data_IF_238913095776
#
_entry.id   IF_238913095776
#
_cell.length_a   1.000
_cell.length_b   1.000
_cell.length_c   1.000
_cell.angle_alpha   90.00
_cell.angle_beta   90.00
_cell.angle_gamma   90.00
#
_symmetry.space_group_name_H-M   'P 1'
#
loop_
_entity.id
_entity.type
_entity.pdbx_description
1 polymer ?
#
# COMPACT_ATOMS: atom_id res chain seq x y z
N UNK A 1 15.15 -9.80 4.23
CA UNK A 1 13.84 -10.00 3.06
C UNK A 1 13.46 -8.80 2.18
N UNK A 2 13.53 -8.84 1.13
CA UNK A 2 12.63 -7.51 0.57
C UNK A 2 11.37 -7.81 0.26
N UNK A 3 10.26 -6.75 0.07
CA UNK A 3 9.10 -6.94 0.16
C UNK A 3 8.77 -7.87 -0.98
N UNK A 4 9.35 -7.91 -2.28
CA UNK A 4 9.22 -8.63 -3.29
C UNK A 4 9.52 -9.65 -3.13
N UNK A 5 9.89 -10.51 -2.34
CA UNK A 5 10.23 -11.75 -2.19
C UNK A 5 9.47 -12.20 -1.17
N UNK A 6 8.59 -11.43 -0.24
CA UNK A 6 7.51 -11.46 0.35
C UNK A 6 5.82 -11.96 -0.59
N UNK A 7 6.00 -10.76 -1.15
CA UNK A 7 4.77 -11.21 -2.65
C UNK A 7 4.74 -12.31 -3.83
N UNK A 8 6.54 -12.67 -3.93
CA UNK A 8 6.35 -13.77 -4.64
C UNK A 8 6.38 -15.12 -3.65
N UNK A 9 6.48 -15.34 -2.59
CA UNK A 9 6.40 -16.65 -1.56
C UNK A 9 5.23 -16.66 -1.72
N UNK A 10 3.96 -15.92 -1.78
CA UNK A 10 2.84 -16.35 -1.78
C UNK A 10 1.58 -16.85 -2.38
N UNK A 11 0.81 -17.27 -2.12
CA UNK A 11 -0.62 -17.70 -2.99
C UNK A 11 -1.09 -16.66 -3.52
N UNK A 12 -1.44 -16.42 -4.69
CA UNK A 12 -2.38 -15.17 -5.66
C UNK A 12 -3.45 -15.20 -4.51
N UNK A 13 -3.97 -16.59 -4.75
CA UNK A 13 -5.35 -16.41 -3.98
C UNK A 13 -5.41 -16.07 -2.83
N UNK A 14 -4.69 -16.76 -1.88
CA UNK A 14 -4.90 -16.39 -0.35
C UNK A 14 -4.50 -14.61 -0.27
N UNK A 15 -3.86 -14.12 -1.11
CA UNK A 15 -3.38 -12.96 -0.85
C UNK A 15 -4.51 -12.48 -1.20
N UNK A 16 -5.27 -12.47 -2.23
CA UNK A 16 -6.29 -11.30 -2.75
C UNK A 16 -7.51 -12.08 -2.43
N UNK A 17 -7.77 -13.02 -1.53
CA UNK A 17 -8.46 -12.99 -0.61
C UNK A 17 -8.69 -12.51 0.61
N UNK A 18 -7.42 -11.98 1.25
CA UNK A 18 -7.13 -10.88 2.69
C UNK A 18 -7.30 -9.74 2.34
N UNK A 19 -6.83 -9.51 1.10
CA UNK A 19 -7.34 -8.01 0.69
C UNK A 19 -8.42 -8.06 0.08
N UNK A 20 -9.22 -8.53 -0.19
CA UNK A 20 -10.59 -8.60 -0.24
C UNK A 20 -11.49 -8.50 0.77
N UNK A 21 -11.44 -9.38 1.56
CA UNK A 21 -11.64 -9.52 2.92
C UNK A 21 -11.74 -7.92 4.09
N UNK A 22 -10.46 -7.32 3.39
CA UNK A 22 -10.90 -5.80 4.18
C UNK A 22 -11.11 -4.57 3.49
N UNK A 23 -11.89 -4.76 2.22
CA UNK A 23 -12.35 -3.29 1.37
C UNK A 23 -13.95 -3.90 1.94
N UNK A 24 -15.33 -2.93 1.73
CA UNK A 24 -16.40 -3.29 2.38
C UNK A 24 -16.90 -3.84 0.79
N UNK A 25 -17.95 -4.20 0.84
CA UNK A 25 -18.61 -5.23 0.16
C UNK A 25 -18.97 -4.88 -1.32
N UNK A 26 -19.49 -3.72 -1.42
CA UNK A 26 -19.88 -3.46 -2.86
C UNK A 26 -18.65 -2.77 -3.28
N UNK A 27 -17.21 -3.24 -2.99
CA UNK A 27 -16.18 -2.66 -3.76
C UNK A 27 -15.36 -4.29 -4.32
N UNK A 28 -15.82 -5.19 -3.65
CA UNK A 28 -15.25 -6.65 -4.01
C UNK A 28 -14.98 -6.91 -4.97
N UNK A 29 -16.03 -6.66 -5.76
CA UNK A 29 -16.29 -6.99 -7.23
C UNK A 29 -15.64 -6.89 -8.38
N UNK A 30 -15.42 -5.15 -8.31
CA UNK A 30 -14.81 -4.13 -9.08
C UNK A 30 -13.21 -4.59 -8.73
N UNK A 31 -12.77 -4.78 -7.04
CA UNK A 31 -11.45 -4.62 -6.77
C UNK A 31 -10.49 -5.97 -7.40
N UNK A 32 -11.42 -7.41 -7.24
CA UNK A 32 -10.74 -8.59 -7.19
C UNK A 32 -9.91 -8.51 -8.60
N UNK A 33 -10.43 -8.55 -9.63
CA UNK A 33 -9.91 -8.49 -11.07
C UNK A 33 -8.87 -7.32 -10.64
N UNK A 34 -8.76 -6.21 -10.37
CA UNK A 34 -7.80 -4.94 -10.57
C UNK A 34 -6.57 -5.76 -9.83
N UNK A 35 -7.04 -6.23 -8.43
CA UNK A 35 -6.08 -6.16 -7.30
C UNK A 35 -5.07 -7.68 -8.09
N UNK A 36 -5.71 -8.29 -8.77
CA UNK A 36 -5.06 -9.53 -9.87
C UNK A 36 -4.35 -8.87 -10.91
N UNK A 37 -4.50 -7.85 -11.48
CA UNK A 37 -3.60 -6.92 -12.45
C UNK A 37 -2.39 -6.63 -11.47
N UNK A 38 -2.83 -5.82 -10.57
CA UNK A 38 -1.92 -5.25 -9.84
C UNK A 38 -1.04 -6.36 -9.44
N UNK A 39 -1.23 -7.03 -9.08
CA UNK A 39 -0.01 -7.96 -8.35
C UNK A 39 0.57 -8.74 -9.90
N UNK A 40 0.11 -9.17 -10.72
CA UNK A 40 0.55 -9.45 -11.79
C UNK A 40 1.65 -8.42 -12.45
N UNK A 41 1.45 -7.15 -12.30
CA UNK A 41 2.27 -5.92 -12.58
C UNK A 41 3.36 -5.75 -11.88
N UNK A 42 3.11 -5.61 -10.38
CA UNK A 42 4.06 -5.75 -9.34
C UNK A 42 5.17 -6.40 -9.30
N UNK A 43 4.85 -7.74 -9.87
CA UNK A 43 5.46 -8.94 -10.46
C UNK A 43 6.99 -8.84 -11.34
N UNK A 44 6.37 -7.48 -12.20
CA UNK A 44 7.16 -7.68 -13.33
C UNK A 44 8.27 -5.98 -12.96
N UNK A 45 8.05 -5.33 -11.94
CA UNK A 45 8.95 -4.28 -11.86
C UNK A 45 10.41 -5.07 -11.25
N UNK A 46 11.34 -3.80 -11.21
CA UNK A 46 12.73 -4.32 -11.03
C UNK A 46 12.49 -3.68 -9.57
N UNK A 47 13.18 -4.25 -8.55
CA UNK A 47 13.09 -3.20 -7.04
C UNK A 47 14.15 -2.50 -7.13
N UNK A 48 13.87 -0.81 -6.27
CA UNK A 48 14.62 -0.13 -6.27
C UNK A 48 15.70 -0.69 -4.82
N UNK A 49 16.28 -2.11 -4.29
CA UNK A 49 16.16 -2.31 -3.10
C UNK A 49 17.40 -0.82 -2.02
N UNK A 50 16.51 -1.41 -0.68
CA UNK A 50 17.39 -0.77 0.22
C UNK A 50 17.17 -0.99 1.40
N UNK A 51 18.51 -1.17 2.33
CA UNK A 51 18.52 -1.83 3.85
C UNK A 51 18.05 -0.86 4.43
N UNK A 52 17.86 1.05 4.73
CA UNK A 52 17.89 1.77 5.32
C UNK A 52 16.08 1.68 5.58
N UNK A 53 15.01 1.32 5.26
CA UNK A 53 14.14 1.62 5.25
C UNK A 53 12.90 0.22 4.84
N UNK A 54 12.57 -0.08 5.97
CA UNK A 54 11.91 -1.08 6.79
C UNK A 54 10.47 -0.76 6.48
N UNK A 55 9.46 -2.25 6.34
CA UNK A 55 8.21 -2.21 6.49
C UNK A 55 7.95 -2.78 7.33
N UNK A 56 7.05 -2.36 8.60
CA UNK A 56 5.87 -2.44 9.44
C UNK A 56 4.69 -2.92 9.16
N UNK A 57 4.02 -3.58 10.36
CA UNK A 57 2.52 -3.84 10.54
C UNK A 57 2.62 -3.81 11.64
N UNK A 58 1.42 -3.05 12.34
CA UNK A 58 1.25 -2.72 13.82
C UNK A 58 -0.41 -3.12 13.94
N UNK A 59 -0.91 -3.64 14.61
CA UNK A 59 -2.51 -3.44 15.08
C UNK A 59 -2.81 -2.45 15.88
N UNK A 60 -3.55 -1.97 15.69
CA UNK A 60 -4.45 -0.97 15.90
C UNK A 60 -5.36 -0.98 17.30
N UNK A 61 -4.85 -1.35 18.76
CA UNK A 61 -5.58 -1.78 19.26
C UNK A 61 -6.96 -0.76 19.76
N UNK A 62 -6.68 0.42 19.43
CA UNK A 62 -7.50 1.87 20.27
C UNK A 62 -8.68 1.80 19.08
N UNK A 63 -8.12 1.25 18.13
CA UNK A 63 -9.40 1.93 16.83
C UNK A 63 -10.11 0.85 16.93
N UNK A 64 -10.55 -0.22 17.98
CA UNK A 64 -11.78 -1.09 17.89
C UNK A 64 -12.52 -1.02 18.10
N UNK A 65 -13.53 -0.74 17.27
CA UNK A 65 -15.48 -0.31 17.24
C UNK A 65 -15.71 -1.94 16.53
N UNK A 66 -16.41 -2.51 17.59
CA UNK A 66 -17.46 -3.98 17.19
C UNK A 66 -16.63 -4.98 16.43
N UNK A 67 -15.70 -5.20 16.66
CA UNK A 67 -15.11 -6.57 15.90
C UNK A 67 -14.17 -6.60 14.63
N UNK A 68 -14.00 -5.35 14.24
CA UNK A 68 -12.70 -5.20 13.31
C UNK A 68 -11.47 -4.83 13.80
N UNK A 69 -10.29 -5.25 12.90
CA UNK A 69 -9.10 -5.19 13.61
C UNK A 69 -8.51 -4.13 12.62
N UNK A 70 -7.91 -2.99 12.74
CA UNK A 70 -7.60 -2.28 12.16
C UNK A 70 -5.97 -2.20 12.46
N UNK A 71 -4.90 -2.14 10.85
CA UNK A 71 -3.84 -2.16 10.95
C UNK A 71 -3.17 -0.80 10.18
N UNK A 72 -1.83 -0.84 10.87
CA UNK A 72 -1.36 0.09 10.22
C UNK A 72 0.23 -0.01 9.29
N UNK A 73 -0.01 0.16 8.35
CA UNK A 73 1.65 -0.10 7.34
C UNK A 73 2.25 0.91 7.63
N UNK A 74 3.44 1.20 8.24
CA UNK A 74 4.70 2.24 7.51
C UNK A 74 5.76 2.06 7.04
N UNK A 75 6.73 2.60 6.45
CA UNK A 75 7.88 2.81 6.39
C UNK A 75 8.88 3.47 7.70
N UNK A 76 9.58 2.80 8.57
CA UNK A 76 10.98 3.37 8.85
C UNK A 76 11.86 3.67 8.37
N UNK A 77 12.12 4.86 8.67
CA UNK A 77 13.69 5.14 7.64
C UNK A 77 14.84 5.14 8.96
N UNK A 78 15.66 4.37 8.84
CA UNK A 78 16.94 3.74 9.80
C UNK A 78 17.80 4.76 10.10
N UNK A 79 18.17 5.89 8.54
CA UNK A 79 18.52 7.11 8.52
C UNK A 79 18.93 8.56 9.42
N UNK A 80 17.24 8.41 9.56
CA UNK A 80 16.46 9.78 10.07
C UNK A 80 15.39 9.00 11.78
N UNK A 81 15.41 8.00 11.51
CA UNK A 81 14.74 7.65 12.36
C UNK A 81 13.41 8.14 13.03
N UNK A 82 12.55 8.46 11.36
CA UNK A 82 11.17 8.80 11.35
C UNK A 82 10.89 8.10 10.50
N UNK A 83 9.37 8.00 10.26
CA UNK A 83 8.43 6.96 10.11
C UNK A 83 7.19 7.27 9.05
N UNK A 84 7.01 6.70 8.04
CA UNK A 84 6.26 7.16 6.75
C UNK A 84 5.29 6.34 5.85
N UNK A 85 4.07 7.09 5.42
CA UNK A 85 3.04 6.10 4.83
C UNK A 85 3.46 5.82 3.80
N UNK A 86 3.47 4.70 2.94
CA UNK A 86 3.67 4.45 1.38
C UNK A 86 2.66 4.61 0.85
N UNK A 87 1.45 5.10 0.68
CA UNK A 87 0.37 5.03 -0.31
C UNK A 87 1.01 5.66 -1.72
N UNK A 88 1.78 6.95 -1.58
CA UNK A 88 1.89 7.61 -2.42
C UNK A 88 3.54 7.37 -3.01
N UNK A 89 4.30 6.23 -2.70
CA UNK A 89 5.36 5.81 -3.13
C UNK A 89 5.88 5.12 -4.07
N UNK A 90 6.58 5.43 -5.02
CA UNK A 90 6.85 4.45 -6.06
C UNK A 90 6.53 3.11 -6.12
N UNK A 91 6.22 2.14 -6.57
CA UNK A 91 5.83 0.37 -6.43
C UNK A 91 7.20 0.37 -6.44
N UNK A 92 8.46 0.54 -7.41
CA UNK A 92 10.01 -0.11 -7.40
C UNK A 92 10.44 0.13 -6.05
N UNK A 93 10.27 1.61 -5.00
CA UNK A 93 10.70 1.49 -3.87
C UNK A 93 10.19 0.76 -2.84
N UNK A 94 8.86 0.70 -2.94
CA UNK A 94 8.07 0.16 -2.11
C UNK A 94 8.81 -1.44 -1.71
N UNK A 95 8.65 -2.17 -3.28
CA UNK A 95 9.10 -3.68 -3.45
C UNK A 95 10.40 -3.98 -2.95
N UNK A 96 11.24 -2.56 -3.07
CA UNK A 96 12.95 -3.19 -2.55
C UNK A 96 13.14 -2.70 -1.12
N UNK A 97 11.71 -2.28 -0.39
CA UNK A 97 12.10 -2.11 1.20
C UNK A 97 12.27 -3.17 1.94
N UNK A 98 13.09 -3.46 2.74
CA UNK A 98 13.16 -4.66 3.77
C UNK A 98 11.81 -4.78 4.51
N UNK A 99 11.71 -5.99 4.94
CA UNK A 99 10.51 -6.18 6.02
C UNK A 99 10.66 -6.92 7.11
N UNK A 100 10.56 -6.27 8.24
CA UNK A 100 10.48 -6.26 9.46
C UNK A 100 10.07 -7.55 9.95
N UNK A 101 10.63 -8.38 10.64
CA UNK A 101 10.99 -9.97 11.00
C UNK A 101 9.96 -10.95 11.68
N UNK A 102 9.43 -9.77 13.16
CA UNK A 102 8.99 -9.87 13.87
C UNK A 102 7.59 -9.38 13.40
N UNK A 103 6.88 -8.48 12.58
CA UNK A 103 5.79 -8.37 11.49
C UNK A 103 5.68 -9.70 10.77
N UNK A 104 6.38 -9.87 10.00
CA UNK A 104 6.44 -11.26 9.24
C UNK A 104 5.96 -12.59 10.02
N UNK A 105 6.96 -12.04 11.28
CA UNK A 105 6.50 -13.80 12.07
C UNK A 105 5.03 -13.70 13.17
N UNK A 106 4.74 -12.77 13.06
CA UNK A 106 3.04 -12.74 14.09
C UNK A 106 1.96 -12.62 12.90
N UNK A 107 2.05 -11.99 11.42
CA UNK A 107 1.25 -11.92 10.72
C UNK A 107 1.27 -12.60 9.95
N UNK A 108 2.48 -13.34 9.34
CA UNK A 108 2.61 -13.84 7.87
C UNK A 108 2.78 -13.44 6.57
N UNK A 109 3.40 -14.09 5.94
CA UNK A 109 3.66 -13.11 4.39
C UNK A 109 2.50 -13.25 3.82
N UNK A 110 1.36 -13.64 4.09
CA UNK A 110 -0.03 -13.30 3.12
C UNK A 110 -0.92 -12.27 3.22
N UNK A 111 -1.07 -12.33 5.01
CA UNK A 111 -1.71 -10.98 5.44
C UNK A 111 -0.37 -9.97 5.40
N UNK A 112 0.88 -9.86 5.30
CA UNK A 112 1.67 -9.05 5.51
C UNK A 112 1.33 -8.48 4.08
N UNK A 113 1.71 -9.00 2.81
CA UNK A 113 1.34 -8.80 1.48
C UNK A 113 -0.12 -8.16 1.49
N UNK A 114 -1.16 -8.40 1.75
CA UNK A 114 -2.53 -7.87 1.08
C UNK A 114 -2.34 -6.52 1.80
N UNK A 115 -1.63 -6.36 3.13
CA UNK A 115 -1.52 -4.88 3.92
C UNK A 115 -0.88 -4.30 3.27
N UNK A 116 0.05 -4.39 2.72
CA UNK A 116 1.29 -3.38 1.84
C UNK A 116 0.07 -3.13 0.54
N UNK A 117 -0.66 -4.12 -0.01
CA UNK A 117 -1.00 -3.93 -1.27
C UNK A 117 -2.37 -3.37 -0.97
N UNK A 118 -3.11 -3.08 0.18
CA UNK A 118 -3.90 -1.88 0.60
C UNK A 118 -3.63 -0.73 0.54
N UNK A 119 -2.58 -0.63 1.24
CA UNK A 119 -2.21 0.71 1.33
C UNK A 119 -1.41 1.27 -0.29
N UNK A 120 -0.69 0.71 -1.35
CA UNK A 120 0.02 1.10 -2.20
C UNK A 120 -1.03 1.30 -3.72
N UNK A 121 -2.25 0.91 -3.28
CA UNK A 121 -3.71 0.70 -4.56
C UNK A 121 -4.47 1.87 -3.10
N UNK A 122 -4.54 2.37 -2.49
CA UNK A 122 -4.81 3.91 -2.13
C UNK A 122 -5.92 4.49 -2.62
N UNK A 123 -5.08 5.24 -4.06
CA UNK A 123 -5.45 5.94 -4.72
C UNK A 123 -5.50 5.63 -6.04
N UNK A 124 -5.26 4.49 -6.50
CA UNK A 124 -5.41 3.40 -7.90
C UNK A 124 -4.89 2.05 -7.85
N UNK A 125 -5.33 1.46 -8.74
CA UNK A 125 -5.00 0.24 -8.83
C UNK A 125 -3.53 0.37 -9.94
N UNK A 126 -3.06 1.37 -10.46
CA UNK A 126 -1.79 1.83 -11.11
C UNK A 126 -1.01 2.37 -10.76
N UNK A 127 0.16 2.61 -10.91
CA UNK A 127 0.80 3.74 -11.37
C UNK A 127 0.62 5.02 -11.69
N UNK A 128 0.10 4.76 -12.85
CA UNK A 128 -0.25 6.33 -13.58
C UNK A 128 -1.15 6.37 -12.92
N UNK A 129 -2.33 5.91 -12.29
CA UNK A 129 -3.63 6.09 -11.76
C UNK A 129 -3.11 7.14 -10.31
N UNK A 130 -2.11 6.60 -9.13
CA UNK A 130 -1.79 7.05 -8.15
C UNK A 130 -1.05 8.19 -8.54
N UNK A 131 0.04 8.50 -9.57
CA UNK A 131 1.15 9.98 -9.81
C UNK A 131 -0.20 10.90 -10.29
N UNK A 132 -1.27 10.73 -10.91
CA UNK A 132 -2.01 11.09 -11.58
C UNK A 132 -3.11 11.77 -10.23
N UNK A 133 -3.84 10.76 -9.32
CA UNK A 133 -4.27 11.53 -8.07
C UNK A 133 -3.49 12.43 -7.70
N UNK A 134 -2.51 12.38 -6.82
CA UNK A 134 -0.99 13.10 -6.19
C UNK A 134 -0.97 14.13 -7.03
N UNK A 135 -0.60 14.37 -8.39
CA UNK A 135 -0.56 15.64 -8.97
C UNK A 135 -1.82 16.48 -8.75
N UNK A 136 -3.06 15.85 -8.66
CA UNK A 136 -4.65 16.31 -8.88
C UNK A 136 -5.02 17.22 -7.44
N UNK A 137 -4.27 16.41 -6.39
CA UNK A 137 -4.09 16.95 -4.92
C UNK A 137 -2.77 18.18 -4.85
N UNK A 138 -1.96 17.97 -5.66
CA UNK A 138 -1.10 19.14 -5.57
C UNK A 138 -1.62 20.45 -6.23
N UNK A 139 -2.12 20.41 -6.79
CA UNK A 139 -2.37 21.31 -8.00
C UNK A 139 -3.38 22.20 -7.63
N UNK A 140 -3.31 23.35 -6.38
CA UNK A 140 -3.75 24.33 -5.72
C UNK A 140 -4.98 25.16 -6.92
N UNK A 141 -4.46 25.54 -7.81
CA UNK A 141 -5.60 26.01 -9.01
C UNK A 141 -6.90 24.97 -9.33
N UNK A 142 -6.71 23.63 -9.44
CA UNK A 142 -7.86 22.71 -9.41
C UNK A 142 -8.77 22.27 -8.11
N UNK A 143 -8.27 23.35 -7.06
CA UNK A 143 -9.12 22.90 -5.55
C UNK A 143 -9.75 23.87 -5.50
N UNK A 144 -9.26 25.00 -5.96
CA UNK A 144 -9.58 26.78 -5.35
C UNK A 144 -9.46 27.07 -6.62
N UNK A 145 -10.28 27.10 -7.94
CA UNK A 145 -10.31 28.07 -8.89
C UNK A 145 -10.62 29.35 -8.75
N UNK A 146 -9.62 30.65 -8.80
CA UNK A 146 -9.41 31.89 -8.34
C UNK A 146 -11.22 32.05 -8.64
N UNK A 147 -11.98 32.50 -8.55
CA UNK A 147 -13.62 33.38 -9.38
C UNK A 147 -12.66 34.92 -10.24
N UNK A 148 -12.58 33.94 -10.58
CA UNK A 148 -12.07 35.03 -12.10
C UNK A 148 -13.06 36.68 -11.98
N UNK A 149 -11.85 37.73 -11.99
CA UNK A 149 -12.59 38.97 -11.66
C UNK A 149 -13.52 39.27 -12.49
N UNK A 150 -14.45 39.63 -11.96
CA UNK A 150 -15.39 39.83 -13.14
C UNK A 150 -15.23 41.28 -13.79
N UNK A 151 -15.15 41.51 -15.27
CA UNK A 151 -15.15 42.40 -16.25
C UNK A 151 -16.09 42.99 -15.98
#
# INVERSE_FOLDING_TARGET
>A
MYFYQVLQSCDEFKVVSEFLAMIKSSEKCSANQRIRETIKALLQITPNKSDNEVLYIEELKEAQEEGENFYNVYLLDRSNNETYSIEAVPWADVLGYTVDKASLSTYGNVKFAALVLYEITYFGFSEEQIRNTIKAFNDEEALYPKAGKCR
#
